data_IF_309574961914
#
_entry.id   IF_309574961914
#
_cell.length_a   1.000
_cell.length_b   1.000
_cell.length_c   1.000
_cell.angle_alpha   90.00
_cell.angle_beta   90.00
_cell.angle_gamma   90.00
#
_symmetry.space_group_name_H-M   'P 1'
#
loop_
_entity.id
_entity.type
_entity.pdbx_description
1 polymer ?
#
# COMPACT_ATOMS: atom_id res chain seq x y z
N UNK A 1 -39.88 25.39 2.05
CA UNK A 1 -39.79 23.53 1.97
C UNK A 1 -38.16 23.59 1.22
N UNK A 2 -37.02 23.63 1.03
CA UNK A 2 -35.43 23.75 0.65
C UNK A 2 -34.70 23.05 1.72
N UNK A 3 -34.98 23.39 3.00
CA UNK A 3 -33.81 23.74 4.06
C UNK A 3 -33.46 22.28 4.90
N UNK A 4 -34.67 21.73 5.27
CA UNK A 4 -34.99 20.44 5.63
C UNK A 4 -34.31 19.44 5.30
N UNK A 5 -34.08 19.01 4.29
CA UNK A 5 -33.55 18.25 3.32
C UNK A 5 -32.15 18.13 3.12
N UNK A 6 -30.94 19.25 3.33
CA UNK A 6 -29.67 19.58 3.78
C UNK A 6 -29.26 19.71 5.11
N UNK A 7 -30.26 19.75 5.57
CA UNK A 7 -29.82 19.60 7.28
C UNK A 7 -29.97 18.10 7.89
N UNK A 8 -30.48 17.44 7.40
CA UNK A 8 -31.01 15.68 7.52
C UNK A 8 -29.21 15.30 6.96
N UNK A 9 -28.83 15.79 6.13
CA UNK A 9 -27.57 15.19 5.41
C UNK A 9 -26.35 15.72 6.24
N UNK A 10 -26.48 15.82 7.11
CA UNK A 10 -25.67 17.01 7.83
C UNK A 10 -24.81 16.31 9.43
N UNK A 11 -26.59 15.09 9.48
CA UNK A 11 -26.24 14.48 11.13
C UNK A 11 -25.15 13.63 10.52
N UNK A 12 -24.67 13.01 9.80
CA UNK A 12 -23.62 11.29 9.43
C UNK A 12 -22.69 11.99 10.55
N UNK A 13 -22.63 11.05 11.72
CA UNK A 13 -21.34 11.06 12.45
C UNK A 13 -20.30 11.40 11.88
N UNK A 14 -19.74 12.58 12.12
CA UNK A 14 -18.38 12.83 12.09
C UNK A 14 -17.76 11.89 12.15
N UNK A 15 -16.55 10.87 10.83
CA UNK A 15 -16.40 9.98 10.83
C UNK A 15 -15.02 9.60 12.16
N UNK A 16 -14.50 8.95 12.93
CA UNK A 16 -13.78 9.26 14.12
C UNK A 16 -12.51 8.74 13.43
N UNK A 17 -11.76 9.90 13.43
CA UNK A 17 -9.93 10.08 12.50
C UNK A 17 -9.28 8.77 13.66
N UNK A 18 -9.53 7.69 12.52
CA UNK A 18 -8.51 6.40 13.35
C UNK A 18 -7.49 6.77 12.87
N UNK A 19 -6.60 7.19 14.35
CA UNK A 19 -4.92 7.55 14.29
C UNK A 19 -3.90 6.22 13.12
N UNK A 20 -2.93 6.86 12.77
CA UNK A 20 -1.99 5.87 12.08
C UNK A 20 -1.41 5.13 13.21
N UNK A 21 -1.65 3.50 13.13
CA UNK A 21 -1.16 2.48 13.86
C UNK A 21 0.30 2.30 13.97
N UNK A 22 1.39 2.25 14.63
CA UNK A 22 2.81 2.14 15.10
C UNK A 22 2.93 0.11 14.41
N UNK A 23 1.89 -0.40 14.68
CA UNK A 23 1.89 -1.88 14.94
C UNK A 23 1.52 -2.31 13.03
N UNK A 24 0.95 -1.61 12.14
CA UNK A 24 0.64 -1.99 10.85
C UNK A 24 1.75 -1.33 10.07
N UNK A 25 3.09 -0.33 10.59
CA UNK A 25 3.95 -0.26 10.05
C UNK A 25 4.96 -0.63 10.22
N UNK A 26 5.06 -1.53 11.66
CA UNK A 26 6.35 -2.42 11.76
C UNK A 26 5.56 -4.13 10.98
N UNK A 27 4.57 -4.64 11.20
CA UNK A 27 4.20 -5.80 10.62
C UNK A 27 4.35 -5.38 8.93
N UNK A 28 4.02 -4.62 8.33
CA UNK A 28 4.10 -4.57 6.76
C UNK A 28 5.33 -4.33 6.18
N UNK A 29 6.60 -3.77 7.24
CA UNK A 29 7.90 -3.78 7.10
C UNK A 29 8.48 -4.88 6.93
N UNK A 30 8.41 -5.51 8.24
CA UNK A 30 8.78 -6.70 8.54
C UNK A 30 8.04 -7.90 7.67
N UNK A 31 7.14 -8.00 6.91
CA UNK A 31 6.76 -9.01 6.05
C UNK A 31 7.25 -8.26 4.33
N UNK A 32 7.20 -7.75 4.27
CA UNK A 32 8.49 -7.12 2.95
C UNK A 32 9.99 -7.36 3.56
N UNK A 33 10.63 -7.32 4.08
CA UNK A 33 11.65 -7.56 4.55
C UNK A 33 11.82 -9.18 4.49
N UNK A 34 11.06 -9.71 4.77
CA UNK A 34 11.26 -11.40 4.71
C UNK A 34 11.11 -11.62 3.16
N UNK A 35 10.03 -11.42 3.01
CA UNK A 35 9.68 -11.61 1.07
C UNK A 35 10.69 -11.14 -0.18
N UNK A 36 11.62 -10.07 0.36
CA UNK A 36 12.49 -9.55 -0.19
C UNK A 36 13.75 -10.22 0.55
N UNK A 37 14.13 -10.58 1.45
CA UNK A 37 15.11 -11.38 1.29
C UNK A 37 14.93 -12.99 1.10
N UNK A 38 13.71 -13.41 1.08
CA UNK A 38 13.80 -14.83 0.59
C UNK A 38 13.96 -14.78 -0.91
N UNK A 39 13.49 -13.91 -1.07
CA UNK A 39 13.74 -13.47 -2.88
C UNK A 39 15.22 -13.54 -3.80
N UNK A 40 15.91 -12.69 -2.82
CA UNK A 40 17.50 -12.44 -3.10
C UNK A 40 18.06 -13.57 -2.28
N UNK A 41 17.83 -14.42 -1.21
CA UNK A 41 18.54 -15.49 -1.10
C UNK A 41 18.28 -16.82 -1.90
N UNK A 42 17.61 -16.78 -2.67
CA UNK A 42 17.20 -17.98 -3.97
C UNK A 42 18.01 -17.76 -4.54
N UNK A 43 19.22 -17.90 -4.57
CA UNK A 43 20.14 -17.82 -5.65
C UNK A 43 20.05 -18.33 -7.61
N UNK A 44 19.24 -18.04 -7.75
CA UNK A 44 18.88 -18.04 -9.62
C UNK A 44 17.67 -16.85 -9.76
N UNK A 45 17.55 -16.12 -8.83
CA UNK A 45 16.92 -14.55 -8.87
C UNK A 45 16.67 -14.29 -10.23
N UNK A 46 16.43 -14.58 -11.34
CA UNK A 46 16.82 -13.84 -12.93
C UNK A 46 16.12 -11.96 -12.49
N UNK A 47 15.84 -11.45 -13.40
CA UNK A 47 14.99 -9.83 -12.96
C UNK A 47 14.30 -10.26 -13.30
N UNK A 48 13.42 -11.20 -14.68
CA UNK A 48 12.34 -10.88 -14.16
C UNK A 48 11.14 -11.66 -12.96
N UNK A 49 11.73 -12.56 -12.26
CA UNK A 49 11.70 -12.79 -11.37
C UNK A 49 11.94 -11.91 -9.96
N UNK A 50 12.61 -11.45 -10.06
CA UNK A 50 12.85 -9.40 -9.08
C UNK A 50 11.94 -9.06 -9.12
N UNK A 51 11.38 -8.49 -11.22
CA UNK A 51 9.90 -7.59 -10.83
C UNK A 51 8.99 -8.64 -10.31
N UNK A 52 8.72 -10.05 -10.82
CA UNK A 52 7.43 -10.74 -10.56
C UNK A 52 7.54 -10.29 -8.68
N UNK A 53 8.47 -10.98 -8.06
CA UNK A 53 8.18 -10.51 -6.73
C UNK A 53 8.07 -9.40 -6.32
N UNK A 54 8.59 -8.00 -7.12
CA UNK A 54 8.19 -6.85 -6.21
C UNK A 54 6.71 -6.80 -6.35
N UNK A 55 5.82 -7.09 -7.23
CA UNK A 55 4.66 -6.90 -6.74
C UNK A 55 3.86 -7.59 -5.96
N UNK A 56 4.63 -8.36 -4.94
CA UNK A 56 4.43 -8.78 -4.30
C UNK A 56 4.54 -8.49 -2.63
N UNK A 57 6.17 -8.15 -2.80
CA UNK A 57 6.32 -7.89 -1.59
C UNK A 57 6.56 -5.92 -1.37
N UNK A 58 6.47 -4.90 -2.46
CA UNK A 58 6.02 -3.44 -2.45
C UNK A 58 5.01 -3.03 -2.01
N UNK A 59 3.91 -3.64 -2.08
CA UNK A 59 2.52 -3.23 -1.12
C UNK A 59 2.81 -3.67 0.36
N UNK A 60 3.60 -4.79 0.46
CA UNK A 60 3.79 -4.40 2.33
C UNK A 60 4.48 -3.42 2.71
N UNK A 61 5.99 -3.20 1.64
CA UNK A 61 6.43 -1.57 1.78
C UNK A 61 5.95 -0.67 1.76
N UNK A 62 4.90 -0.44 1.07
CA UNK A 62 4.08 0.95 0.89
C UNK A 62 3.02 0.50 2.35
N UNK A 63 2.84 -0.42 2.54
CA UNK A 63 1.98 -0.41 4.14
C UNK A 63 2.30 -0.04 5.12
N UNK A 64 3.82 -0.59 5.44
CA UNK A 64 5.17 -0.02 6.19
C UNK A 64 4.95 1.71 6.49
N UNK A 65 5.65 1.12 5.40
CA UNK A 65 5.61 3.67 5.36
C UNK A 65 4.57 4.16 5.63
N UNK A 66 3.24 3.77 4.72
CA UNK A 66 2.02 4.47 4.95
C UNK A 66 1.30 4.55 6.22
N UNK A 67 1.38 2.82 6.92
CA UNK A 67 0.89 2.89 8.37
C UNK A 67 1.39 3.59 9.49
N UNK A 68 2.50 3.78 9.05
CA UNK A 68 2.93 5.45 10.02
C UNK A 68 2.17 6.84 9.83
N UNK A 69 1.84 7.39 8.49
CA UNK A 69 1.32 8.04 8.23
C UNK A 69 -0.48 8.42 8.26
N UNK A 70 -0.98 7.45 7.84
CA UNK A 70 -2.20 7.36 7.25
C UNK A 70 -3.06 6.48 8.29
N UNK A 71 -4.47 6.46 8.64
CA UNK A 71 -5.16 5.52 9.59
C UNK A 71 -5.15 3.75 7.84
N UNK A 72 -5.26 2.99 9.46
CA UNK A 72 -5.11 1.88 8.62
C UNK A 72 -5.78 1.63 7.03
N UNK A 73 -6.93 1.99 6.83
CA UNK A 73 -8.00 1.81 5.85
C UNK A 73 -7.39 2.59 4.57
N UNK A 74 -6.79 3.77 4.81
CA UNK A 74 -6.23 4.69 4.02
C UNK A 74 -4.91 3.88 3.79
N UNK A 75 -4.00 3.25 4.97
CA UNK A 75 -3.16 2.83 4.20
C UNK A 75 -2.81 1.50 3.47
N UNK A 76 -3.53 0.91 4.13
CA UNK A 76 -3.77 -0.61 2.85
C UNK A 76 -4.31 -0.11 1.35
N UNK A 77 -5.31 0.99 1.37
CA UNK A 77 -5.78 1.39 0.65
C UNK A 77 -4.56 1.72 -0.35
N UNK A 78 -3.45 3.01 -0.79
CA UNK A 78 -2.84 3.62 -1.20
C UNK A 78 -1.20 2.13 -1.29
N UNK A 79 -1.46 1.18 -0.16
CA UNK A 79 -0.59 0.41 -0.81
C UNK A 79 -1.20 -0.55 -1.92
N UNK A 80 -2.16 -1.19 -1.83
CA UNK A 80 -3.16 -1.41 -2.93
C UNK A 80 -2.82 -1.12 -4.20
N UNK A 81 -2.88 0.50 -3.85
CA UNK A 81 -2.53 1.04 -5.31
C UNK A 81 -1.34 1.29 -6.10
N UNK A 82 -0.38 0.64 -5.23
CA UNK A 82 1.17 0.67 -5.49
C UNK A 82 0.92 -0.41 -6.85
N UNK A 83 0.35 -1.59 -6.82
CA UNK A 83 0.43 -2.59 -7.84
C UNK A 83 0.50 -1.92 -9.33
N UNK A 84 -0.88 -1.21 -9.31
CA UNK A 84 -0.89 -0.85 -10.99
C UNK A 84 0.53 0.06 -11.26
N UNK A 85 0.65 1.18 -9.99
CA UNK A 85 1.89 2.30 -10.28
C UNK A 85 2.95 1.08 -10.61
N UNK A 86 3.37 -0.01 -10.15
CA UNK A 86 4.29 -1.06 -10.26
C UNK A 86 4.69 -1.47 -11.44
N UNK A 87 3.08 -1.90 -12.03
CA UNK A 87 2.92 -2.24 -13.26
C UNK A 87 3.15 -2.27 -14.33
N UNK A 88 2.92 -0.44 -14.34
CA UNK A 88 2.98 0.81 -15.35
C UNK A 88 4.79 0.93 -15.27
N UNK A 89 5.40 1.00 -14.09
CA UNK A 89 6.67 1.17 -14.30
C UNK A 89 7.40 -0.20 -14.67
N UNK A 90 7.40 -1.35 -14.62
CA UNK A 90 7.89 -2.40 -15.37
C UNK A 90 7.60 -2.41 -16.70
N UNK A 91 6.08 -2.66 -16.88
CA UNK A 91 5.70 -2.27 -18.40
C UNK A 91 6.12 -1.59 -19.38
N UNK A 92 6.01 -0.16 -18.73
CA UNK A 92 6.62 1.10 -19.52
C UNK A 92 7.85 1.98 -19.71
N UNK A 93 8.08 1.87 -18.22
CA UNK A 93 9.18 2.83 -17.97
C UNK A 93 10.96 1.60 -17.98
N UNK A 94 10.96 0.68 -17.25
CA UNK A 94 11.99 -0.11 -17.20
C UNK A 94 12.61 -0.89 -18.30
N UNK A 95 11.58 -1.22 -19.55
CA UNK A 95 12.35 -1.67 -20.83
C UNK A 95 13.06 -0.70 -21.70
N UNK A 96 12.57 0.61 -21.36
CA UNK A 96 12.80 1.82 -21.65
C UNK A 96 14.37 2.59 -21.46
N UNK A 97 14.72 1.98 -20.06
CA UNK A 97 16.25 2.27 -19.52
C UNK A 97 17.29 1.50 -19.71
#
# INVERSE_FOLDING_TARGET
MKNELLDDLNLAPKPKKTKPNKKVMIVGFLMSFNLFAYQILTERTSETELVLGSYFWMPFLALGLFGGIYPPKKAILLSVLTVPIIFIFYGVIWPSL
#
